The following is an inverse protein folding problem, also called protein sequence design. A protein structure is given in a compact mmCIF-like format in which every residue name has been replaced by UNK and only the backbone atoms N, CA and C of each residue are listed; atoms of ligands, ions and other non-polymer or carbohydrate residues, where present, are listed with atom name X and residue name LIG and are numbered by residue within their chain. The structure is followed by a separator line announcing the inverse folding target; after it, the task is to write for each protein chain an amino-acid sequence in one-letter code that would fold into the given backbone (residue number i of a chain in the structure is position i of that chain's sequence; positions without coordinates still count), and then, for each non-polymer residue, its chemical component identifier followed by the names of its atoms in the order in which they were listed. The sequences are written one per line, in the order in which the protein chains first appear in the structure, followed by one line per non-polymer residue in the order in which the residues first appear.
data_IF_956063209339
#
_entry.id   IF_956063209339
#
_cell.length_a   1.000
_cell.length_b   1.000
_cell.length_c   1.000
_cell.angle_alpha   90.00
_cell.angle_beta   90.00
_cell.angle_gamma   90.00
#
_symmetry.space_group_name_H-M   'P 1'
#
loop_
_entity.id
_entity.type
_entity.pdbx_description
1 polymer ?
#
# COMPACT_ATOMS: atom_id res chain seq x y z
N UNK A 1 17.25 -20.92 8.76
CA UNK A 1 17.19 -19.56 8.38
C UNK A 1 16.09 -18.84 9.65
N UNK A 2 16.91 -17.94 10.30
CA UNK A 2 15.63 -17.35 10.90
C UNK A 2 14.84 -15.97 10.33
N UNK A 3 13.81 -15.97 10.95
CA UNK A 3 12.72 -14.87 10.35
C UNK A 3 13.61 -13.40 11.25
N UNK A 4 13.58 -12.25 10.15
CA UNK A 4 14.13 -11.25 11.17
C UNK A 4 13.07 -10.51 10.67
N UNK A 5 12.09 -9.42 11.83
CA UNK A 5 11.31 -8.70 11.75
C UNK A 5 12.34 -6.91 11.97
N UNK A 6 12.52 -6.59 11.11
CA UNK A 6 12.98 -5.03 10.84
C UNK A 6 12.00 -3.99 10.52
N UNK A 7 12.04 -3.01 10.92
CA UNK A 7 11.27 -1.66 10.72
C UNK A 7 11.65 -1.40 8.78
N UNK A 8 11.03 -1.29 7.93
CA UNK A 8 11.36 -0.41 6.72
C UNK A 8 10.78 0.98 6.59
N UNK A 9 10.71 1.85 7.63
CA UNK A 9 10.31 2.92 7.74
C UNK A 9 8.60 3.09 8.04
N UNK A 10 8.83 4.39 7.98
CA UNK A 10 7.12 4.87 8.28
C UNK A 10 6.83 6.04 7.31
N UNK A 11 5.21 6.28 7.09
CA UNK A 11 4.91 7.96 6.83
C UNK A 11 4.25 8.45 7.94
N UNK A 12 3.51 9.50 7.19
CA UNK A 12 2.41 10.18 7.90
C UNK A 12 1.17 9.70 8.05
N UNK A 13 0.89 8.44 7.43
CA UNK A 13 -0.79 8.31 7.29
C UNK A 13 -0.99 7.14 8.97
N UNK A 14 -2.12 6.89 9.27
CA UNK A 14 -2.13 6.14 10.13
C UNK A 14 -1.82 4.35 10.02
N UNK A 15 -3.09 4.68 9.34
CA UNK A 15 -2.96 2.57 8.60
C UNK A 15 -2.96 2.46 7.24
N UNK A 16 -1.96 1.13 7.46
CA UNK A 16 -1.73 0.60 6.83
C UNK A 16 -2.56 -0.84 6.28
N UNK A 17 -3.45 -0.39 5.51
CA UNK A 17 -4.70 -1.80 4.95
C UNK A 17 -4.15 -3.43 4.62
N UNK A 18 -3.13 -2.97 3.26
CA UNK A 18 -3.02 -4.22 2.40
C UNK A 18 -1.71 -4.03 2.05
N UNK A 19 -0.84 -4.62 1.81
CA UNK A 19 0.43 -4.65 1.53
C UNK A 19 0.58 -5.34 0.56
N UNK A 20 1.49 -5.21 -0.83
CA UNK A 20 1.51 -6.62 -1.68
C UNK A 20 2.99 -6.34 -2.68
N UNK A 21 3.75 -7.65 -2.77
CA UNK A 21 4.96 -7.28 -4.19
C UNK A 21 4.70 -6.99 -5.46
N UNK A 22 5.32 -6.45 -6.10
CA UNK A 22 5.26 -6.26 -7.07
C UNK A 22 6.60 -5.42 -8.09
N UNK A 23 7.23 -6.42 -9.20
CA UNK A 23 8.36 -5.91 -9.74
C UNK A 23 9.16 -5.66 -8.52
N UNK A 24 9.72 -5.81 -7.95
CA UNK A 24 10.60 -6.22 -6.89
C UNK A 24 10.25 -4.75 -5.79
N UNK A 25 9.18 -4.20 -5.50
CA UNK A 25 8.77 -3.26 -4.83
C UNK A 25 7.72 -3.74 -4.25
N UNK A 26 7.65 -2.69 -3.08
CA UNK A 26 6.11 -3.16 -1.60
C UNK A 26 5.43 -1.85 -2.34
N UNK A 27 3.95 -2.50 -2.45
CA UNK A 27 3.19 -0.93 -2.54
C UNK A 27 2.08 -1.67 -1.28
N UNK A 28 1.93 -0.83 -0.75
CA UNK A 28 0.90 -0.47 0.41
C UNK A 28 -0.60 0.46 0.47
N UNK A 29 -1.55 0.21 0.65
CA UNK A 29 -2.68 0.28 0.19
C UNK A 29 -2.97 1.54 1.98
N UNK A 30 -3.44 2.63 2.25
CA UNK A 30 -3.60 3.01 3.24
C UNK A 30 -5.29 3.17 3.63
N UNK A 31 -5.85 3.79 4.78
CA UNK A 31 -7.11 4.15 5.34
C UNK A 31 -6.70 5.81 5.71
N UNK A 32 -7.80 6.20 5.08
CA UNK A 32 -7.86 7.91 5.48
C UNK A 32 -8.95 8.50 4.92
N UNK A 33 -10.10 8.65 5.69
CA UNK A 33 -11.33 9.31 5.03
C UNK A 33 -11.18 10.11 4.33
N UNK A 34 -11.67 9.56 2.94
CA UNK A 34 -12.17 10.78 1.83
C UNK A 34 -10.34 10.83 0.98
N UNK A 35 -9.52 10.31 1.76
CA UNK A 35 -8.09 10.62 1.04
C UNK A 35 -7.16 9.30 0.97
N UNK A 36 -7.94 7.86 1.19
CA UNK A 36 -6.84 6.62 0.81
C UNK A 36 -5.90 6.77 -0.40
N UNK A 37 -4.83 5.85 -0.44
CA UNK A 37 -3.93 6.17 -1.10
C UNK A 37 -2.63 5.12 -1.09
N UNK A 38 -2.12 5.03 -2.20
CA UNK A 38 -1.33 4.12 -2.06
C UNK A 38 0.47 4.50 -1.87
N UNK A 39 1.12 4.09 -1.19
CA UNK A 39 2.45 3.85 -1.56
C UNK A 39 3.25 2.77 -2.13
N UNK A 40 4.54 3.26 -2.11
CA UNK A 40 5.59 1.97 -3.02
C UNK A 40 6.70 2.26 -2.03
N UNK A 41 7.58 1.23 -2.09
CA UNK A 41 8.81 1.12 -0.90
C UNK A 41 9.90 0.74 -2.07
N UNK A 42 11.13 0.73 -1.91
CA UNK A 42 12.19 1.81 -1.23
C UNK A 42 12.26 3.29 -2.06
N UNK A 43 12.30 4.39 -1.26
CA UNK A 43 11.55 4.25 -0.03
C UNK A 43 9.98 4.55 0.31
N UNK A 44 9.66 4.67 1.28
CA UNK A 44 7.56 5.11 0.92
C UNK A 44 7.87 6.34 0.75
N UNK A 45 7.01 6.24 -1.19
CA UNK A 45 6.27 7.57 -1.12
C UNK A 45 5.13 7.27 -1.87
N UNK A 46 4.06 8.08 -1.75
CA UNK A 46 2.57 8.46 -2.33
C UNK A 46 2.79 8.46 -3.85
N UNK A 47 2.00 7.57 -4.68
CA UNK A 47 1.81 7.04 -5.56
C UNK A 47 0.06 7.92 -6.23
N UNK A 48 -0.54 7.42 -5.39
CA UNK A 48 -2.18 7.72 -6.18
C UNK A 48 -3.00 7.79 -4.81
N UNK A 49 -3.93 9.28 -4.75
CA UNK A 49 -4.97 9.26 -3.94
C UNK A 49 -6.37 8.80 -4.81
N UNK A 50 -7.32 8.08 -4.09
CA UNK A 50 -8.26 7.32 -4.56
C UNK A 50 -9.41 7.69 -4.23
N UNK A 51 -9.47 9.04 -3.12
CA UNK A 51 -10.28 9.60 -2.75
C UNK A 51 -11.66 8.79 -1.89
N UNK A 52 -11.52 7.56 -1.78
CA UNK A 52 -12.24 6.42 -1.10
C UNK A 52 -11.65 6.41 0.39
N UNK A 53 -12.10 5.84 1.56
CA UNK A 53 -12.06 5.74 2.71
C UNK A 53 -11.11 4.78 3.11
N UNK A 54 -10.50 3.74 2.42
CA UNK A 54 -9.72 2.81 2.25
C UNK A 54 -9.04 1.98 1.31
N UNK A 55 -7.75 1.40 0.97
CA UNK A 55 -7.42 0.45 -0.20
C UNK A 55 -7.06 -0.50 0.98
N UNK A 56 -8.07 -1.59 0.59
CA UNK A 56 -8.57 -2.66 1.72
C UNK A 56 -7.66 -3.51 0.64
N UNK A 57 -7.57 -3.92 0.08
CA UNK A 57 -6.59 -4.97 -1.15
C UNK A 57 -5.97 -4.69 -2.16
N UNK A 58 -5.02 -4.99 -1.86
CA UNK A 58 -4.15 -4.96 -3.34
C UNK A 58 -3.87 -6.37 -4.24
N UNK A 59 -4.06 -6.15 -5.70
CA UNK A 59 -3.83 -7.96 -6.32
C UNK A 59 -3.61 -7.43 -7.64
N UNK A 60 -2.82 -8.29 -7.93
CA UNK A 60 -1.52 -8.86 -9.32
C UNK A 60 -2.52 -9.03 -9.99
N UNK A 61 -3.30 -8.80 -11.49
CA UNK A 61 -3.99 -9.70 -12.44
C UNK A 61 -3.25 -9.34 -13.69
N UNK A 62 -2.93 -10.18 -14.99
CA UNK A 62 -2.39 -9.80 -16.23
C UNK A 62 -1.10 -8.89 -16.14
N UNK A 63 -0.44 -9.05 -14.97
CA UNK A 63 0.64 -8.04 -15.06
C UNK A 63 0.34 -6.83 -14.91
N UNK A 64 -0.84 -6.29 -13.95
CA UNK A 64 -1.44 -5.31 -13.88
C UNK A 64 -0.96 -5.39 -12.40
N UNK A 65 -1.07 -3.92 -11.34
CA UNK A 65 -2.03 -3.90 -10.13
C UNK A 65 -2.96 -3.29 -9.71
N UNK A 66 -4.09 -4.16 -9.16
CA UNK A 66 -4.97 -3.66 -9.17
C UNK A 66 -5.35 -2.98 -7.71
N UNK A 67 -6.13 -2.44 -7.46
CA UNK A 67 -5.90 -1.68 -5.89
C UNK A 67 -7.97 -1.64 -5.74
N UNK A 68 -8.58 -2.50 -4.68
CA UNK A 68 -9.98 -2.30 -3.94
C UNK A 68 -9.87 -1.03 -3.20
N UNK A 69 -10.48 -0.35 -3.45
CA UNK A 69 -10.78 0.84 -3.00
C UNK A 69 -12.45 0.71 -2.06
N UNK A 70 -12.55 1.17 -0.71
CA UNK A 70 -13.60 0.98 -0.22
C UNK A 70 -13.86 2.68 -0.14
N UNK A 71 -15.35 3.18 -0.09
CA UNK A 71 -15.71 4.26 -0.22
C UNK A 71 -16.74 5.05 0.52
#
# INVERSE_FOLDING_TARGET
MGVTFEPIGSTDDWFFWSLIEFNNKLYAGTYEEGACKVYKYPPWTPLKNFGGEAVIGLKVFKSNLYAAVEG
#
